data_IF_639004156849
#
_entry.id   IF_639004156849
#
_cell.length_a   1.000
_cell.length_b   1.000
_cell.length_c   1.000
_cell.angle_alpha   90.00
_cell.angle_beta   90.00
_cell.angle_gamma   90.00
#
_symmetry.space_group_name_H-M   'P 1'
#
loop_
_entity.id
_entity.type
_entity.pdbx_description
1 polymer ?
#
# COMPACT_ATOMS: atom_id res chain seq x y z
N UNK A 1 -9.24 -0.40 -11.41
CA UNK A 1 -8.99 -1.69 -10.59
C UNK A 1 -9.76 -1.66 -9.69
N UNK A 2 -10.36 -2.74 -9.33
CA UNK A 2 -11.33 -2.66 -8.58
C UNK A 2 -10.57 -3.24 -7.09
N UNK A 3 -9.91 -4.29 -7.60
CA UNK A 3 -9.03 -4.70 -6.02
C UNK A 3 -7.72 -4.20 -5.81
N UNK A 4 -7.24 -3.60 -4.80
CA UNK A 4 -6.16 -2.67 -4.40
C UNK A 4 -5.40 -3.89 -3.50
N UNK A 5 -3.88 -3.96 -4.02
CA UNK A 5 -2.97 -4.33 -2.76
C UNK A 5 -2.35 -3.57 -1.65
N UNK A 6 -2.15 -3.04 -0.68
CA UNK A 6 -1.96 -2.50 0.03
C UNK A 6 -1.47 -3.06 1.25
N UNK A 7 0.39 -2.42 1.91
CA UNK A 7 1.05 -3.56 2.46
C UNK A 7 0.61 -3.65 3.86
N UNK A 8 0.88 -4.54 4.59
CA UNK A 8 -0.10 -5.26 5.52
C UNK A 8 0.45 -4.28 6.61
N UNK A 9 1.79 -4.23 7.10
CA UNK A 9 2.24 -3.08 7.98
C UNK A 9 1.33 -1.45 8.35
N UNK A 10 0.75 -1.20 6.86
CA UNK A 10 0.07 -0.15 7.45
C UNK A 10 -1.07 -0.31 8.03
N UNK A 11 -1.75 -1.49 8.14
CA UNK A 11 -3.10 -1.93 8.51
C UNK A 11 -2.85 -2.12 10.16
N UNK A 12 -2.03 -2.97 9.95
CA UNK A 12 -1.05 -2.79 11.75
C UNK A 12 -1.21 -1.98 12.95
N UNK A 13 -0.19 -0.70 11.53
CA UNK A 13 0.19 0.84 12.32
C UNK A 13 -0.75 1.55 12.37
N UNK A 14 -1.97 1.40 11.81
CA UNK A 14 -2.41 2.36 11.10
C UNK A 14 -3.21 3.36 12.57
N UNK A 15 -3.21 2.47 13.74
CA UNK A 15 -2.98 3.61 15.31
C UNK A 15 -1.33 4.44 15.37
N UNK A 16 -0.24 4.02 15.07
CA UNK A 16 0.86 4.45 14.67
C UNK A 16 0.89 5.59 14.36
N UNK A 17 0.37 6.63 13.47
CA UNK A 17 0.23 7.24 12.33
C UNK A 17 -0.85 8.45 13.38
N UNK A 18 -1.56 7.91 14.63
CA UNK A 18 -2.20 8.70 15.18
C UNK A 18 -1.47 9.57 16.02
N UNK A 19 -0.35 9.06 16.74
CA UNK A 19 0.40 9.57 17.91
C UNK A 19 1.00 11.07 17.27
N UNK A 20 1.24 10.91 16.14
CA UNK A 20 2.84 11.91 16.00
C UNK A 20 2.66 13.20 14.92
N UNK A 21 1.30 13.55 14.42
CA UNK A 21 1.04 14.42 13.91
C UNK A 21 -0.61 14.75 13.84
N UNK A 22 -1.31 16.01 13.51
CA UNK A 22 -2.35 16.63 13.26
C UNK A 22 -3.36 15.34 12.10
N UNK A 23 -4.38 16.21 12.31
CA UNK A 23 -5.68 15.10 11.61
C UNK A 23 -5.50 15.22 10.15
N UNK A 24 -5.27 16.28 9.98
CA UNK A 24 -5.56 16.60 8.51
C UNK A 24 -3.87 16.05 7.60
N UNK A 25 -3.04 16.10 8.44
CA UNK A 25 -1.70 15.56 7.65
C UNK A 25 -1.56 13.73 8.08
N UNK A 26 -2.06 12.97 9.18
CA UNK A 26 -2.73 11.81 9.21
C UNK A 26 -3.40 11.32 8.03
N UNK A 27 -4.65 12.25 7.76
CA UNK A 27 -5.36 11.71 6.49
C UNK A 27 -4.41 11.74 5.13
N UNK A 28 -3.63 12.85 4.88
CA UNK A 28 -2.82 12.80 3.63
C UNK A 28 -1.32 11.79 3.86
N UNK A 29 -1.29 11.71 4.52
CA UNK A 29 -0.08 10.60 4.89
C UNK A 29 -0.90 9.05 4.33
N UNK A 30 -1.92 8.29 5.17
CA UNK A 30 -2.88 8.01 4.77
C UNK A 30 -3.00 7.21 3.66
N UNK A 31 -3.62 8.76 2.76
CA UNK A 31 -4.33 8.89 1.47
C UNK A 31 -3.08 8.71 0.42
N UNK A 32 -1.79 8.81 0.77
CA UNK A 32 -0.23 8.74 0.49
C UNK A 32 -0.22 7.36 -0.37
N UNK A 33 -0.27 6.68 1.02
CA UNK A 33 0.30 5.20 1.39
C UNK A 33 -1.09 4.05 0.49
N UNK A 34 -2.24 4.75 0.42
CA UNK A 34 -3.08 3.50 -0.16
C UNK A 34 -2.83 3.87 -1.90
N UNK A 35 -2.36 6.01 -2.37
CA UNK A 35 -2.05 6.30 -3.65
C UNK A 35 -0.54 5.78 -4.12
N UNK A 36 0.05 5.65 -3.38
CA UNK A 36 1.51 5.00 -3.82
C UNK A 36 1.55 3.35 -3.69
N UNK A 37 0.65 2.38 -3.27
CA UNK A 37 -0.10 1.02 -3.13
C UNK A 37 -0.53 0.77 -4.74
N UNK A 38 -1.35 1.94 -5.13
CA UNK A 38 -2.22 1.93 -6.43
C UNK A 38 -1.00 2.23 -7.73
N UNK A 39 -0.49 3.57 -7.33
CA UNK A 39 0.46 3.59 -8.37
C UNK A 39 1.44 3.00 -8.71
N UNK A 40 1.85 1.96 -7.98
CA UNK A 40 3.12 0.91 -8.21
C UNK A 40 2.26 0.00 -8.53
N UNK A 41 0.91 -0.39 -8.86
CA UNK A 41 0.51 -1.72 -9.37
C UNK A 41 0.28 -1.33 -10.55
N UNK A 42 0.20 0.45 -11.13
CA UNK A 42 -0.24 0.90 -12.26
C UNK A 42 1.55 0.87 -13.26
N UNK A 43 2.28 1.83 -12.40
CA UNK A 43 3.50 2.19 -12.63
C UNK A 43 3.95 1.28 -13.15
N UNK A 44 4.73 1.17 -14.21
CA UNK A 44 5.46 -0.04 -14.64
C UNK A 44 7.04 0.56 -14.42
N UNK A 45 7.42 1.85 -14.12
CA UNK A 45 8.69 2.44 -13.86
C UNK A 45 9.45 2.68 -12.42
N UNK A 46 10.16 2.17 -12.28
CA UNK A 46 11.19 2.68 -11.01
C UNK A 46 11.21 4.13 -10.04
N UNK A 47 10.76 4.99 -11.19
CA UNK A 47 10.29 6.45 -10.23
C UNK A 47 8.79 6.98 -10.36
N UNK A 48 8.32 6.66 -9.60
CA UNK A 48 6.91 7.04 -9.55
C UNK A 48 6.37 8.43 -9.53
N UNK A 49 5.47 9.11 -10.26
CA UNK A 49 5.19 10.44 -10.16
C UNK A 49 3.80 10.94 -9.35
N UNK A 50 4.41 12.06 -8.35
CA UNK A 50 2.95 12.35 -7.84
C UNK A 50 2.35 13.91 -8.11
N UNK A 51 1.55 13.98 -8.92
CA UNK A 51 0.82 15.15 -9.30
C UNK A 51 -0.08 15.72 -8.16
N UNK A 52 -0.14 16.45 -7.22
CA UNK A 52 -1.03 16.50 -6.59
C UNK A 52 -1.74 16.73 -6.93
N UNK A 53 -2.51 17.33 -8.33
CA UNK A 53 -3.89 17.08 -8.39
C UNK A 53 -4.60 15.92 -8.57
N UNK A 54 -4.35 14.98 -9.49
CA UNK A 54 -4.20 13.30 -9.62
C UNK A 54 -4.54 12.91 -8.56
N UNK A 55 -3.96 13.19 -7.58
CA UNK A 55 -3.96 12.55 -5.80
C UNK A 55 -4.97 13.36 -5.01
N UNK A 56 -5.11 14.64 -5.34
CA UNK A 56 -6.56 14.95 -4.36
C UNK A 56 -7.40 14.40 -5.24
N UNK A 57 -7.29 14.47 -6.72
CA UNK A 57 -8.86 13.84 -7.36
C UNK A 57 -9.49 12.45 -7.08
N UNK A 58 -8.32 11.51 -7.10
CA UNK A 58 -8.29 9.67 -6.45
C UNK A 58 -8.32 9.63 -5.36
N UNK A 59 -7.89 10.24 -4.25
CA UNK A 59 -7.91 9.89 -3.31
C UNK A 59 -8.92 10.77 -2.55
N UNK A 60 -10.01 11.51 -2.92
CA UNK A 60 -10.87 12.52 -2.72
C UNK A 60 -10.80 13.56 -1.71
N UNK A 61 -9.18 14.14 -1.98
CA UNK A 61 -8.98 15.03 -0.54
C UNK A 61 -9.30 16.73 -1.33
N UNK A 62 -9.53 17.45 -0.49
CA UNK A 62 -9.49 18.78 -0.81
C UNK A 62 -8.04 18.95 -1.54
N UNK A 63 -8.34 19.73 -2.61
CA UNK A 63 -6.90 20.00 -3.22
C UNK A 63 -6.29 21.15 -2.88
N UNK A 64 -7.23 22.20 -2.26
CA UNK A 64 -6.54 23.41 -1.29
C UNK A 64 -5.70 23.43 -0.03
N UNK A 65 -6.35 21.80 0.44
CA UNK A 65 -5.77 21.84 1.67
C UNK A 65 -4.38 21.10 1.65
N UNK A 66 -4.36 20.55 0.58
CA UNK A 66 -2.95 19.71 0.00
C UNK A 66 -1.71 21.50 0.30
N UNK A 67 -2.03 22.11 -0.30
CA UNK A 67 -1.02 23.23 -0.35
C UNK A 67 -1.25 24.06 0.44
N UNK A 68 -1.96 24.10 1.92
CA UNK A 68 -1.89 25.14 2.74
C UNK A 68 -0.69 24.81 3.62
N UNK A 69 -0.20 25.95 4.45
CA UNK A 69 1.17 26.09 5.33
C UNK A 69 0.26 25.27 6.32
N UNK A 70 1.57 24.20 6.83
CA UNK A 70 1.08 23.45 8.03
C UNK A 70 1.91 24.17 8.84
N UNK A 71 1.13 24.46 9.83
CA UNK A 71 1.41 25.40 11.56
C UNK A 71 2.83 24.73 12.21
N UNK A 72 3.32 23.49 12.22
CA UNK A 72 4.29 23.11 12.65
C UNK A 72 4.69 21.61 11.90
N UNK A 73 5.30 21.82 11.42
CA UNK A 73 5.92 21.13 10.06
C UNK A 73 6.87 19.86 10.67
N UNK A 74 6.99 18.65 10.57
CA UNK A 74 8.05 18.08 10.64
C UNK A 74 9.79 18.07 10.82
N UNK A 75 9.87 18.67 9.94
CA UNK A 75 11.07 19.64 8.85
C UNK A 75 11.92 20.28 10.12
N UNK A 76 10.70 21.41 10.42
CA UNK A 76 11.25 22.64 11.54
C UNK A 76 11.35 22.03 12.36
N UNK A 77 10.54 20.61 13.16
CA UNK A 77 10.81 20.13 14.50
C UNK A 77 12.18 19.33 14.18
N UNK A 78 12.51 18.54 13.54
CA UNK A 78 13.35 18.08 13.31
C UNK A 78 14.78 18.84 13.13
N UNK A 79 14.78 19.94 12.47
CA UNK A 79 16.34 20.92 12.20
C UNK A 79 17.01 21.79 13.31
N UNK A 80 17.85 21.35 13.79
CA UNK A 80 18.83 21.64 14.86
C UNK A 80 18.56 23.71 14.92
N UNK A 81 18.39 23.94 13.47
CA UNK A 81 18.47 25.53 13.53
C UNK A 81 17.19 26.63 14.09
N UNK A 82 16.22 25.65 14.26
CA UNK A 82 15.29 26.30 14.60
C UNK A 82 14.50 26.76 13.85
N UNK A 83 13.22 27.29 13.69
CA UNK A 83 12.05 27.52 12.12
C UNK A 83 13.06 28.51 12.07
N UNK A 84 12.82 29.38 12.94
CA UNK A 84 13.38 31.24 12.19
C UNK A 84 14.37 31.12 11.46
N UNK A 85 15.46 30.12 11.72
CA UNK A 85 16.76 30.20 11.08
C UNK A 85 16.46 29.75 9.51
N UNK A 86 15.82 28.30 9.21
CA UNK A 86 15.68 27.74 8.15
C UNK A 86 14.55 28.69 7.51
N UNK A 87 13.33 29.14 7.79
CA UNK A 87 13.07 30.22 7.04
C UNK A 87 13.94 31.19 6.06
N UNK A 88 14.68 31.98 7.24
CA UNK A 88 15.60 33.47 6.38
C UNK A 88 16.68 32.67 5.59
N UNK A 89 17.11 31.24 5.90
CA UNK A 89 17.95 30.64 4.72
C UNK A 89 17.00 30.31 3.33
N UNK A 90 16.19 29.82 3.47
CA UNK A 90 15.52 29.62 2.19
C UNK A 90 14.92 31.42 1.76
N UNK A 91 14.87 32.24 2.17
CA UNK A 91 14.27 33.52 1.70
C UNK A 91 15.54 34.10 1.22
N UNK A 92 17.01 33.78 1.81
CA UNK A 92 18.52 33.83 0.88
C UNK A 92 18.75 33.09 0.06
N UNK A 93 18.49 31.50 -0.06
CA UNK A 93 19.04 30.71 -0.72
C UNK A 93 18.18 30.46 -1.90
N UNK A 94 16.38 30.61 -1.57
CA UNK A 94 15.79 30.71 -2.82
C UNK A 94 14.73 29.39 -2.72
N UNK A 95 13.35 29.16 -2.88
CA UNK A 95 13.23 27.98 -2.83
C UNK A 95 13.47 26.37 -3.72
N UNK A 96 14.28 27.02 -4.55
CA UNK A 96 15.58 25.89 -5.44
C UNK A 96 16.55 25.45 -4.84
N UNK A 97 16.69 25.46 -3.35
CA UNK A 97 18.05 25.49 -3.09
C UNK A 97 18.03 24.24 -2.07
N UNK A 98 18.77 23.59 -1.46
CA UNK A 98 18.92 22.75 0.38
C UNK A 98 18.38 23.03 0.96
N UNK A 99 17.98 24.28 1.24
CA UNK A 99 17.15 25.29 2.33
C UNK A 99 15.69 25.35 2.31
N UNK A 100 15.33 24.37 1.16
CA UNK A 100 13.58 24.29 0.80
C UNK A 100 13.34 23.90 2.67
N UNK A 101 12.22 24.66 2.57
CA UNK A 101 11.07 24.09 3.81
C UNK A 101 10.01 23.45 3.33
N UNK A 102 9.91 22.16 3.56
CA UNK A 102 8.65 21.34 3.13
C UNK A 102 7.40 21.19 4.08
N UNK A 103 7.08 22.67 3.77
CA UNK A 103 5.78 23.30 5.30
C UNK A 103 4.57 23.09 4.62
N UNK A 104 4.27 22.88 3.60
CA UNK A 104 2.88 22.27 2.83
C UNK A 104 2.56 21.30 3.19
N UNK A 105 0.81 21.03 3.81
CA UNK A 105 0.77 19.91 4.72
C UNK A 105 0.85 18.71 3.73
N UNK A 106 0.75 18.90 2.27
CA UNK A 106 1.33 17.42 1.34
C UNK A 106 2.87 17.52 1.60
N UNK A 107 3.47 18.10 1.22
CA UNK A 107 5.11 18.29 1.55
C UNK A 107 5.48 17.75 2.87
N UNK A 108 5.11 18.29 4.05
CA UNK A 108 5.45 17.42 5.87
C UNK A 108 4.76 16.52 5.24
N UNK A 109 3.90 15.65 5.08
CA UNK A 109 3.22 14.48 4.66
C UNK A 109 4.40 13.07 3.84
N UNK A 110 4.97 14.50 2.89
CA UNK A 110 6.30 13.42 1.96
C UNK A 110 7.53 13.13 2.85
N UNK A 111 7.70 14.27 3.52
CA UNK A 111 8.97 14.35 4.56
C UNK A 111 8.66 13.55 5.79
N UNK A 112 7.63 13.42 5.93
CA UNK A 112 7.37 12.43 7.35
C UNK A 112 7.55 10.87 6.94
N UNK A 113 7.14 10.75 5.77
CA UNK A 113 6.78 9.52 4.79
C UNK A 113 8.39 8.89 4.44
N UNK A 114 9.20 10.20 4.22
CA UNK A 114 10.96 9.80 3.81
C UNK A 114 11.70 9.61 5.33
N UNK A 115 11.10 10.31 6.74
CA UNK A 115 12.21 10.09 7.91
C UNK A 115 11.66 9.40 8.91
N UNK A 116 10.30 8.96 8.86
CA UNK A 116 10.27 8.27 9.93
C UNK A 116 9.78 6.89 10.10
N UNK A 117 10.79 5.98 10.39
CA UNK A 117 10.67 4.59 10.33
C UNK A 117 9.51 4.18 10.95
N UNK A 118 8.95 3.28 9.89
CA UNK A 118 8.10 1.86 10.65
C UNK A 118 8.69 0.90 11.26
N UNK A 119 8.74 0.45 12.28
CA UNK A 119 8.56 -0.74 12.70
C UNK A 119 7.76 -2.13 12.73
N UNK A 120 9.00 -3.31 11.98
CA UNK A 120 7.96 -4.78 12.18
C UNK A 120 8.93 -5.39 13.51
N UNK A 121 7.69 -6.22 13.87
CA UNK A 121 8.12 -7.21 14.87
C UNK A 121 8.27 -8.20 14.08
N UNK A 122 8.94 -9.57 14.25
CA UNK A 122 9.44 -10.59 13.14
C UNK A 122 9.53 -11.85 14.13
N UNK A 123 9.45 -12.78 14.14
CA UNK A 123 10.02 -14.07 14.60
C UNK A 123 9.71 -15.07 13.75
N UNK A 124 10.77 -15.72 13.87
CA UNK A 124 11.27 -17.17 12.79
C UNK A 124 11.87 -18.50 14.19
N UNK A 125 12.23 -19.85 12.90
CA UNK A 125 13.31 -20.60 13.53
C UNK A 125 14.33 -20.40 12.63
N UNK A 126 15.80 -20.99 13.23
CA UNK A 126 16.60 -21.57 11.99
C UNK A 126 16.71 -23.19 12.42
N UNK A 127 17.58 -23.77 12.20
CA UNK A 127 18.83 -25.24 12.48
C UNK A 127 18.82 -24.94 13.91
N UNK A 128 19.10 -23.38 14.75
CA UNK A 128 20.21 -23.02 15.73
C UNK A 128 19.17 -22.71 16.43
N UNK A 129 17.80 -22.34 15.96
CA UNK A 129 16.85 -22.28 17.46
C UNK A 129 15.67 -21.19 16.83
N UNK A 130 14.94 -21.04 17.70
CA UNK A 130 13.54 -19.80 17.63
C UNK A 130 13.97 -18.42 17.89
N UNK A 131 14.12 -17.11 17.18
CA UNK A 131 14.07 -15.94 17.30
C UNK A 131 12.95 -15.14 17.44
N UNK A 132 13.38 -13.51 17.87
CA UNK A 132 12.57 -12.86 17.63
C UNK A 132 12.75 -11.47 17.22
N UNK A 133 12.98 -10.35 16.36
CA UNK A 133 13.76 -9.16 16.12
C UNK A 133 12.90 -8.48 15.66
N UNK A 134 13.98 -7.39 15.67
CA UNK A 134 12.87 -5.94 15.40
C UNK A 134 13.47 -5.28 14.15
N UNK A 135 12.84 -5.02 12.94
CA UNK A 135 13.42 -4.36 11.86
C UNK A 135 12.96 -2.87 11.59
N UNK A 136 13.33 -2.22 10.81
CA UNK A 136 12.40 -1.20 10.53
C UNK A 136 12.60 -0.78 9.47
N UNK A 137 11.95 0.22 8.52
CA UNK A 137 12.31 0.47 6.85
C UNK A 137 11.48 2.03 6.55
N UNK A 138 12.12 3.03 6.21
CA UNK A 138 11.23 3.73 5.55
C UNK A 138 10.17 3.82 4.74
N UNK A 139 9.40 4.78 4.50
CA UNK A 139 8.30 4.25 3.42
C UNK A 139 8.68 4.92 2.00
N UNK A 140 9.19 6.17 2.15
CA UNK A 140 9.36 6.82 0.63
C UNK A 140 11.28 6.92 1.35
N UNK A 141 11.92 6.33 0.10
CA UNK A 141 13.96 6.55 -0.10
C UNK A 141 13.90 7.77 -0.55
N UNK A 142 13.13 8.55 -1.55
CA UNK A 142 13.54 9.59 -1.69
C UNK A 142 12.60 10.32 -2.51
N UNK A 143 12.39 11.78 -2.34
CA UNK A 143 11.36 12.37 -2.77
C UNK A 143 12.19 13.28 -3.45
N UNK A 144 11.74 14.28 -5.00
CA UNK A 144 12.39 15.20 -5.64
C UNK A 144 10.86 16.20 -5.36
N UNK A 145 10.95 17.65 -5.46
CA UNK A 145 10.12 18.33 -6.42
C UNK A 145 10.60 18.75 -7.78
N UNK A 146 9.57 18.40 -8.53
CA UNK A 146 10.08 18.88 -9.53
C UNK A 146 8.63 20.22 -10.26
N UNK A 147 9.56 21.23 -10.96
CA UNK A 147 8.54 22.60 -11.63
C UNK A 147 8.52 22.08 -13.55
N UNK A 148 7.32 21.93 -13.62
CA UNK A 148 7.27 21.86 -15.31
C UNK A 148 6.63 23.00 -15.92
N UNK A 149 7.49 23.79 -17.26
CA UNK A 149 6.63 24.93 -17.62
C UNK A 149 5.35 24.26 -18.34
N UNK A 150 4.28 24.78 -18.61
CA UNK A 150 3.49 24.79 -19.38
C UNK A 150 3.29 25.35 -20.36
N UNK A 151 3.01 24.91 -21.98
CA UNK A 151 2.85 24.91 -22.96
C UNK A 151 2.36 26.79 -23.27
N UNK A 152 1.51 27.49 -22.11
CA UNK A 152 0.76 28.40 -21.83
C UNK A 152 1.21 29.35 -21.39
N UNK A 153 3.10 29.11 -21.17
CA UNK A 153 4.06 30.10 -20.70
C UNK A 153 4.09 30.90 -19.23
N UNK A 154 2.91 31.00 -18.67
CA UNK A 154 2.24 31.53 -17.41
C UNK A 154 2.40 30.71 -16.62
N UNK A 155 2.29 29.61 -16.42
CA UNK A 155 1.57 28.78 -14.98
C UNK A 155 2.35 27.76 -14.72
N UNK A 156 3.80 27.23 -13.67
CA UNK A 156 4.33 26.18 -13.57
C UNK A 156 3.73 25.33 -12.61
N UNK A 157 3.53 23.93 -13.29
CA UNK A 157 2.73 23.04 -12.78
C UNK A 157 4.28 22.05 -11.86
N UNK A 158 3.73 22.20 -10.61
CA UNK A 158 3.91 21.36 -9.58
C UNK A 158 3.90 19.83 -9.57
N UNK A 159 5.25 18.64 -9.30
CA UNK A 159 5.15 17.23 -9.08
C UNK A 159 5.89 17.07 -8.54
N UNK A 160 5.78 16.07 -7.86
CA UNK A 160 6.54 15.29 -7.20
C UNK A 160 7.27 14.05 -7.43
N UNK A 161 8.45 13.89 -8.07
CA UNK A 161 8.75 12.57 -8.01
C UNK A 161 9.43 11.50 -6.95
N UNK A 162 9.16 10.43 -6.87
CA UNK A 162 9.11 9.68 -5.66
C UNK A 162 10.21 8.04 -5.85
N UNK A 163 10.75 7.81 -4.91
CA UNK A 163 11.36 6.05 -5.31
C UNK A 163 10.63 5.87 -3.58
N UNK A 164 10.00 4.28 -3.96
CA UNK A 164 9.68 3.71 -2.52
C UNK A 164 11.01 3.01 -2.07
N UNK A 165 10.99 2.41 -1.25
CA UNK A 165 11.74 1.83 -0.18
C UNK A 165 11.40 0.44 -0.63
N UNK A 166 12.90 -0.62 -0.71
CA UNK A 166 12.57 -1.75 -1.24
C UNK A 166 11.92 -2.75 -0.42
N UNK A 167 11.59 -2.40 0.82
CA UNK A 167 10.89 -3.66 1.77
C UNK A 167 9.63 -3.02 1.47
N UNK A 168 9.20 -2.05 1.60
CA UNK A 168 7.40 -1.37 1.11
C UNK A 168 7.26 -2.34 -0.25
N UNK A 169 7.89 -2.04 -1.05
CA UNK A 169 7.71 -3.11 -2.51
C UNK A 169 7.75 -4.35 -2.68
N UNK A 170 8.39 -5.03 -1.93
CA UNK A 170 8.70 -6.61 -1.30
C UNK A 170 7.45 -7.01 -0.69
N UNK A 171 6.98 -5.84 0.17
CA UNK A 171 5.50 -5.81 0.88
C UNK A 171 4.53 -6.10 -0.18
N UNK A 172 4.13 -5.25 -0.81
CA UNK A 172 3.60 -5.13 -2.01
C UNK A 172 3.53 -6.36 -2.86
N UNK A 173 4.60 -7.49 -2.82
CA UNK A 173 4.36 -8.23 -3.53
C UNK A 173 4.12 -9.76 -2.76
N UNK A 174 3.99 -9.82 -1.39
CA UNK A 174 4.77 -10.90 -0.50
C UNK A 174 3.51 -10.55 1.01
N UNK A 175 3.42 -9.45 1.10
CA UNK A 175 2.82 -9.52 2.40
C UNK A 175 1.64 -8.37 2.36
N UNK A 176 0.91 -8.39 1.71
CA UNK A 176 -0.23 -7.13 1.13
C UNK A 176 -1.68 -7.70 1.96
N UNK A 177 -2.16 -7.09 1.61
CA UNK A 177 -3.53 -7.00 2.36
C UNK A 177 -4.55 -6.64 0.36
N UNK A 178 -5.20 -7.08 0.29
CA UNK A 178 -6.65 -6.88 -0.83
C UNK A 178 -7.71 -6.53 -0.26
N UNK A 179 -8.04 -5.26 -0.73
CA UNK A 179 -9.32 -4.17 -0.69
C UNK A 179 -9.64 -3.69 -2.03
N UNK A 180 -11.18 -3.31 -1.85
CA UNK A 180 -12.20 -2.65 -3.04
C UNK A 180 -11.13 -1.38 -2.73
N UNK A 181 -10.66 -0.48 -4.04
CA UNK A 181 -10.29 0.77 -3.62
C UNK A 181 -11.90 1.90 -3.16
N UNK A 182 -12.59 1.43 -4.43
CA UNK A 182 -13.85 2.34 -4.11
C UNK A 182 -14.44 2.22 -2.79
N UNK A 183 -14.56 1.12 -2.10
CA UNK A 183 -15.01 0.51 -0.84
C UNK A 183 -14.21 1.94 0.10
N UNK A 184 -12.92 1.48 0.14
CA UNK A 184 -12.09 1.97 0.93
C UNK A 184 -12.34 3.68 0.85
N UNK A 185 -12.32 4.39 -0.47
CA UNK A 185 -13.22 5.83 -0.29
C UNK A 185 -14.52 5.82 0.38
N UNK A 186 -15.25 5.12 -0.04
CA UNK A 186 -16.47 5.35 0.85
C UNK A 186 -16.49 5.09 2.12
N UNK A 187 -15.91 4.50 2.84
CA UNK A 187 -15.30 4.39 4.44
C UNK A 187 -14.57 5.00 4.69
N UNK A 188 -13.65 6.21 3.81
CA UNK A 188 -13.56 7.31 4.08
C UNK A 188 -14.11 8.37 4.03
N UNK A 189 -14.71 8.65 3.19
CA UNK A 189 -15.67 9.66 3.56
C UNK A 189 -16.72 9.59 4.63
N UNK A 190 -16.63 8.56 5.41
CA UNK A 190 -17.62 8.24 7.00
C UNK A 190 -16.30 8.59 7.96
N UNK A 191 -14.82 8.70 7.66
CA UNK A 191 -13.94 8.17 8.64
C UNK A 191 -13.61 7.28 9.13
N UNK A 192 -14.07 6.14 8.45
CA UNK A 192 -14.27 4.34 9.32
C UNK A 192 -13.01 3.37 8.45
N UNK A 193 -12.23 4.23 7.65
CA UNK A 193 -11.57 3.36 6.41
C UNK A 193 -10.64 2.45 7.29
N UNK A 194 -9.87 2.91 8.37
CA UNK A 194 -9.18 2.53 9.16
C UNK A 194 -9.37 1.24 9.73
N UNK A 195 -10.94 1.28 10.38
CA UNK A 195 -11.32 -0.56 10.63
C UNK A 195 -11.64 -0.70 9.12
N UNK A 196 -12.36 -0.73 8.29
CA UNK A 196 -12.66 -1.40 6.92
C UNK A 196 -11.14 -2.15 6.37
N UNK A 197 -9.72 -1.38 6.72
CA UNK A 197 -8.67 -2.46 6.88
C UNK A 197 -7.91 -2.75 7.65
N UNK A 198 -8.73 -2.76 8.62
CA UNK A 198 -8.11 -3.78 10.05
C UNK A 198 -9.20 -5.38 9.62
N UNK A 199 -10.70 -5.33 9.49
CA UNK A 199 -11.25 -6.01 9.12
C UNK A 199 -11.14 -7.25 8.31
N UNK A 200 -10.93 -6.66 6.86
CA UNK A 200 -10.34 -6.60 5.84
C UNK A 200 -8.96 -7.90 6.48
N UNK A 201 -7.95 -6.85 7.26
CA UNK A 201 -6.98 -7.94 7.15
C UNK A 201 -7.09 -8.93 8.11
N UNK A 202 -8.00 -9.12 9.38
CA UNK A 202 -8.17 -10.03 10.12
C UNK A 202 -8.58 -11.21 9.36
N UNK A 203 -9.92 -10.90 8.26
CA UNK A 203 -10.72 -12.14 7.62
C UNK A 203 -9.34 -12.33 6.90
N UNK A 204 -9.12 -11.29 6.04
CA UNK A 204 -7.43 -12.30 5.35
C UNK A 204 -6.65 -13.08 6.10
N UNK A 205 -6.10 -12.67 7.20
CA UNK A 205 -5.37 -13.48 7.88
C UNK A 205 -6.11 -15.03 8.65
N UNK A 206 -7.28 -14.84 9.23
CA UNK A 206 -7.41 -15.79 9.93
C UNK A 206 -8.19 -16.96 9.13
N UNK A 207 -8.74 -16.51 7.96
CA UNK A 207 -9.46 -17.24 6.69
C UNK A 207 -8.42 -18.53 6.33
N UNK A 208 -7.15 -18.13 6.01
CA UNK A 208 -5.82 -19.11 5.61
C UNK A 208 -5.81 -19.88 6.93
N UNK A 209 -6.29 -19.98 8.35
CA UNK A 209 -6.02 -21.12 9.38
C UNK A 209 -6.98 -21.62 9.53
N UNK A 210 -8.36 -21.48 9.17
CA UNK A 210 -9.69 -21.95 9.34
C UNK A 210 -10.22 -21.15 10.11
N UNK A 211 -9.87 -20.05 11.10
CA UNK A 211 -10.21 -19.74 11.87
C UNK A 211 -11.53 -18.77 10.89
N UNK A 212 -12.73 -18.95 12.02
CA UNK A 212 -13.88 -17.97 11.73
C UNK A 212 -14.16 -16.61 12.64
N UNK A 213 -13.91 -16.57 13.78
CA UNK A 213 -14.24 -15.63 14.83
C UNK A 213 -12.60 -14.83 15.44
N UNK A 214 -13.01 -13.88 15.45
CA UNK A 214 -11.69 -13.09 15.84
C UNK A 214 -12.66 -11.98 17.77
N UNK A 215 -11.81 -11.59 18.42
CA UNK A 215 -11.91 -11.42 19.74
C UNK A 215 -11.03 -9.82 19.53
N UNK A 216 -11.43 -8.67 19.45
CA UNK A 216 -11.08 -7.74 19.92
C UNK A 216 -11.02 -7.24 21.42
N UNK A 217 -9.80 -6.58 21.76
CA UNK A 217 -10.09 -5.67 22.99
C UNK A 217 -11.29 -4.16 22.54
N UNK A 218 -11.74 -4.18 23.57
CA UNK A 218 -13.10 -3.16 24.10
C UNK A 218 -12.30 -1.71 23.63
N UNK A 219 -11.05 -1.69 24.17
CA UNK A 219 -10.31 -0.21 24.57
C UNK A 219 -9.89 -0.18 22.84
N UNK A 220 -9.27 -0.90 22.13
CA UNK A 220 -8.76 -0.95 20.82
C UNK A 220 -9.98 -0.07 19.90
N UNK A 221 -11.09 -0.72 19.99
CA UNK A 221 -12.10 -0.43 19.01
C UNK A 221 -12.73 0.89 19.76
N UNK A 222 -12.58 1.56 20.90
CA UNK A 222 -12.82 3.10 20.71
C UNK A 222 -11.96 3.87 20.45
N UNK A 223 -10.61 3.53 20.76
CA UNK A 223 -9.31 4.57 20.00
C UNK A 223 -9.38 4.50 18.68
N UNK A 224 -10.14 3.09 18.22
CA UNK A 224 -10.00 3.28 16.13
C UNK A 224 -11.31 4.08 15.94
N UNK A 225 -12.18 4.34 16.59
CA UNK A 225 -13.26 5.28 16.59
C UNK A 225 -13.37 6.76 17.03
N UNK A 226 -12.13 6.90 17.67
CA UNK A 226 -12.36 8.28 18.57
C UNK A 226 -13.68 8.10 19.87
N UNK A 227 -13.74 7.09 20.19
CA UNK A 227 -14.73 7.39 20.95
C UNK A 227 -14.62 7.63 22.34
N UNK A 228 -14.43 8.65 23.29
CA UNK A 228 -14.44 8.75 24.35
C UNK A 228 -14.46 7.77 25.49
N UNK A 229 -13.78 7.48 26.67
CA UNK A 229 -13.17 6.93 27.38
C UNK A 229 -14.49 7.11 28.48
N UNK A 230 -14.40 8.35 28.87
CA UNK A 230 -15.12 9.07 29.46
C UNK A 230 -16.99 8.57 29.68
N UNK A 231 -17.39 8.07 28.36
CA UNK A 231 -18.48 7.69 28.10
C UNK A 231 -18.88 6.40 29.00
N UNK A 232 -19.61 6.40 29.81
CA UNK A 232 -19.96 5.15 30.13
C UNK A 232 -20.31 3.75 28.90
N UNK A 233 -19.90 2.89 29.55
CA UNK A 233 -20.06 1.53 28.64
C UNK A 233 -21.22 0.78 27.53
N UNK A 234 -22.17 1.74 28.48
CA UNK A 234 -23.67 1.40 27.65
C UNK A 234 -23.67 2.21 26.43
N UNK A 235 -23.48 3.43 26.81
CA UNK A 235 -23.33 3.90 25.12
C UNK A 235 -22.00 3.84 24.48
N UNK A 236 -20.81 3.75 25.27
CA UNK A 236 -19.96 3.23 24.27
C UNK A 236 -20.48 2.35 23.11
N UNK A 237 -20.97 1.19 23.92
CA UNK A 237 -21.33 -0.03 23.24
C UNK A 237 -22.59 0.28 21.93
N UNK A 238 -23.26 1.01 22.35
CA UNK A 238 -23.85 1.55 21.41
C UNK A 238 -23.84 2.33 20.57
N UNK A 239 -22.47 3.18 20.48
CA UNK A 239 -22.02 3.91 19.35
C UNK A 239 -21.13 2.40 18.48
N UNK A 240 -20.79 1.66 19.15
CA UNK A 240 -20.05 0.81 18.31
C UNK A 240 -21.12 0.02 17.60
N UNK A 241 -22.39 -0.45 18.33
CA UNK A 241 -23.09 -1.19 17.63
C UNK A 241 -23.49 -0.36 16.30
N UNK A 242 -24.17 0.65 16.10
CA UNK A 242 -24.25 1.13 14.96
C UNK A 242 -23.72 0.94 13.92
N UNK A 243 -21.84 1.27 14.78
CA UNK A 243 -20.86 1.24 13.42
C UNK A 243 -20.86 -0.73 13.10
N UNK A 244 -20.90 -1.24 13.74
CA UNK A 244 -20.92 -2.39 13.43
C UNK A 244 -22.07 -3.06 12.41
N UNK A 245 -23.41 -2.34 12.96
CA UNK A 245 -24.69 -2.54 11.92
C UNK A 245 -24.43 -1.91 10.59
N UNK A 246 -23.69 -0.73 10.41
CA UNK A 246 -23.41 0.07 8.96
C UNK A 246 -22.31 -1.23 8.59
N UNK A 247 -21.24 -1.32 9.32
CA UNK A 247 -20.22 -2.72 8.44
C UNK A 247 -20.76 -3.25 8.08
N UNK A 248 -21.30 -4.30 8.84
CA UNK A 248 -22.47 -5.43 8.18
C UNK A 248 -23.31 -5.09 7.23
N UNK A 249 -23.86 -4.72 7.14
CA UNK A 249 -24.86 -3.92 5.48
C UNK A 249 -23.81 -4.12 4.22
N UNK A 250 -22.51 -2.98 4.44
CA UNK A 250 -21.49 -2.81 3.98
C UNK A 250 -20.86 -3.47 3.05
N UNK A 251 -20.74 -4.47 3.87
CA UNK A 251 -19.22 -5.65 3.59
C UNK A 251 -19.90 -6.98 3.58
N UNK A 252 -20.87 -7.22 3.58
CA UNK A 252 -21.45 -8.64 3.91
C UNK A 252 -21.67 -9.56 2.57
N UNK A 253 -21.41 -8.83 1.23
CA UNK A 253 -21.44 -9.43 -0.06
C UNK A 253 -20.00 -9.64 -0.22
N UNK A 254 -19.41 -8.91 0.60
CA UNK A 254 -17.58 -9.52 0.45
C UNK A 254 -17.23 -10.04 1.35
N UNK A 255 -17.95 -10.27 2.53
CA UNK A 255 -17.32 -11.38 3.21
C UNK A 255 -19.13 -12.02 4.00
N UNK A 256 -18.74 -12.96 3.02
CA UNK A 256 -20.20 -13.89 3.75
C UNK A 256 -20.07 -14.37 4.93
N UNK A 257 -21.65 -13.93 5.50
CA UNK A 257 -21.60 -14.22 7.21
C UNK A 257 -21.20 -13.68 7.98
N UNK A 258 -20.17 -12.34 7.73
CA UNK A 258 -19.97 -11.57 8.52
C UNK A 258 -20.98 -10.99 9.32
N UNK A 259 -20.77 -11.10 10.53
CA UNK A 259 -21.59 -10.71 11.74
C UNK A 259 -20.59 -10.04 13.21
N UNK A 260 -21.04 -8.99 13.24
CA UNK A 260 -20.51 -8.54 14.80
C UNK A 260 -20.98 -8.58 15.97
N UNK A 261 -20.35 -9.20 17.00
CA UNK A 261 -21.39 -9.31 18.43
C UNK A 261 -20.53 -9.15 19.61
N UNK A 262 -20.81 -9.65 20.67
CA UNK A 262 -20.61 -9.32 22.04
C UNK A 262 -20.76 -10.65 22.94
N UNK A 263 -19.73 -11.13 23.09
CA UNK A 263 -19.43 -12.39 24.35
C UNK A 263 -19.46 -11.85 26.12
N UNK A 264 -19.81 -12.43 26.75
CA UNK A 264 -19.59 -12.59 28.28
C UNK A 264 -18.03 -12.95 28.44
N UNK A 265 -17.40 -12.09 28.97
CA UNK A 265 -16.06 -12.20 29.68
C UNK A 265 -15.87 -13.02 30.48
N UNK A 266 -14.75 -13.52 31.19
CA UNK A 266 -14.79 -14.36 32.20
C UNK A 266 -14.65 -13.54 33.47
N UNK A 267 -15.28 -13.76 34.48
CA UNK A 267 -15.42 -13.40 35.25
C UNK A 267 -16.42 -11.81 35.68
N UNK A 268 -16.81 -11.11 35.18
CA UNK A 268 -17.65 -10.28 35.04
C UNK A 268 -18.74 -9.71 34.92
N UNK A 269 -20.02 -9.68 35.60
CA UNK A 269 -21.50 -9.73 35.02
C UNK A 269 -21.53 -8.48 33.79
N UNK A 270 -20.10 -8.03 33.65
CA UNK A 270 -20.60 -7.04 32.20
C UNK A 270 -19.41 -6.27 31.68
N UNK A 271 -18.20 -7.24 31.42
CA UNK A 271 -17.54 -7.47 31.03
C UNK A 271 -17.78 -8.03 29.44
N UNK A 272 -17.72 -7.46 28.61
CA UNK A 272 -18.27 -7.60 27.20
C UNK A 272 -17.17 -7.83 26.25
N UNK A 273 -17.03 -8.79 25.43
CA UNK A 273 -15.65 -9.03 24.00
C UNK A 273 -16.50 -9.40 22.89
N UNK A 274 -15.99 -7.75 22.51
CA UNK A 274 -16.42 -7.41 21.09
C UNK A 274 -15.66 -8.57 20.15
N UNK A 275 -16.55 -9.00 18.77
CA UNK A 275 -16.25 -10.36 18.20
C UNK A 275 -16.56 -9.85 16.86
N UNK A 276 -15.92 -10.27 16.29
CA UNK A 276 -16.61 -10.28 14.49
C UNK A 276 -16.36 -12.23 14.35
N UNK A 277 -17.08 -12.65 13.44
CA UNK A 277 -17.46 -14.25 12.82
C UNK A 277 -17.67 -13.71 11.40
N UNK A 278 -17.61 -14.74 10.62
CA UNK A 278 -17.79 -15.45 9.20
C UNK A 278 -18.00 -16.34 8.86
N UNK A 279 -18.50 -16.82 7.48
CA UNK A 279 -18.98 -18.53 7.27
C UNK A 279 -17.32 -18.93 6.69
N UNK A 280 -17.02 -19.83 7.16
CA UNK A 280 -15.87 -21.00 6.89
C UNK A 280 -15.80 -21.15 5.67
N UNK A 281 -14.88 -20.81 4.85
CA UNK A 281 -14.45 -20.68 3.67
C UNK A 281 -14.13 -22.28 3.09
N UNK A 282 -14.18 -22.74 2.41
CA UNK A 282 -13.88 -23.98 1.78
C UNK A 282 -11.83 -23.40 1.04
N UNK A 283 -10.71 -24.18 1.64
CA UNK A 283 -9.40 -23.86 1.77
C UNK A 283 -9.12 -23.92 0.22
N UNK A 284 -9.78 -25.11 -0.69
CA UNK A 284 -9.59 -24.94 -2.35
C UNK A 284 -9.74 -23.36 -2.74
N UNK A 285 -11.00 -23.02 -3.01
CA UNK A 285 -11.03 -21.91 -3.25
C UNK A 285 -10.23 -20.77 -2.82
N UNK A 286 -10.20 -20.62 -1.31
CA UNK A 286 -8.91 -19.88 -0.84
C UNK A 286 -7.76 -20.09 -1.87
N UNK A 287 -6.99 -21.28 -1.77
CA UNK A 287 -5.98 -21.28 -2.14
C UNK A 287 -5.95 -20.83 -3.61
N UNK A 288 -6.98 -21.46 -4.22
CA UNK A 288 -7.22 -20.93 -6.11
C UNK A 288 -7.22 -19.34 -5.79
N UNK A 289 -7.60 -18.29 -4.86
CA UNK A 289 -8.09 -17.16 -5.61
C UNK A 289 -6.72 -16.43 -4.68
N UNK A 290 -5.89 -16.67 -3.71
CA UNK A 290 -4.46 -16.21 -3.56
C UNK A 290 -3.29 -16.82 -4.50
N UNK A 291 -3.60 -18.02 -5.14
CA UNK A 291 -2.94 -18.23 -6.77
C UNK A 291 -3.45 -17.26 -7.71
N UNK A 292 -4.44 -17.08 -7.60
CA UNK A 292 -4.28 -16.24 -9.02
C UNK A 292 -3.96 -14.87 -8.85
N UNK A 293 -4.39 -14.20 -7.72
CA UNK A 293 -3.61 -12.90 -6.89
C UNK A 293 -2.08 -13.00 -7.16
N UNK A 294 -1.56 -13.77 -6.56
CA UNK A 294 0.04 -14.44 -6.76
C UNK A 294 0.34 -13.98 -8.41
N UNK A 295 0.05 -15.00 -9.26
CA UNK A 295 -0.02 -14.80 -10.23
C UNK A 295 0.03 -13.31 -11.02
N UNK A 296 -1.01 -12.68 -10.71
CA UNK A 296 -1.40 -11.52 -11.35
C UNK A 296 -0.24 -10.71 -10.98
N UNK A 297 0.37 -10.67 -9.91
CA UNK A 297 1.58 -9.78 -9.02
C UNK A 297 3.01 -10.26 -9.95
N UNK A 298 3.02 -11.68 -9.76
CA UNK A 298 4.06 -12.21 -10.73
C UNK A 298 4.20 -11.81 -12.10
N UNK A 299 3.11 -11.72 -12.91
CA UNK A 299 2.99 -11.23 -14.23
C UNK A 299 3.32 -9.65 -15.04
N UNK A 300 2.90 -9.00 -13.58
CA UNK A 300 2.99 -7.50 -13.67
C UNK A 300 4.17 -6.73 -13.38
N UNK A 301 5.00 -7.63 -12.17
CA UNK A 301 6.72 -8.09 -12.25
C UNK A 301 7.41 -8.24 -13.10
N UNK A 302 7.10 -9.25 -13.67
CA UNK A 302 7.59 -9.67 -14.87
C UNK A 302 7.80 -8.78 -16.31
N UNK A 303 6.43 -7.99 -16.19
CA UNK A 303 6.30 -6.92 -17.44
C UNK A 303 7.50 -5.27 -17.04
N UNK A 304 7.39 -5.20 -15.90
CA UNK A 304 8.46 -4.30 -15.20
C UNK A 304 10.19 -4.47 -15.26
N UNK A 305 10.06 -5.67 -14.99
CA UNK A 305 11.62 -6.36 -15.09
C UNK A 305 12.09 -6.87 -16.59
N UNK A 306 11.29 -6.85 -17.24
CA UNK A 306 11.46 -6.94 -18.75
C UNK A 306 12.04 -5.54 -19.47
N UNK A 307 10.84 -4.53 -18.93
CA UNK A 307 10.88 -3.60 -19.65
C UNK A 307 11.97 -2.77 -19.06
N UNK A 308 12.67 -2.93 -18.01
CA UNK A 308 13.48 -2.03 -17.21
C UNK A 308 15.10 -2.68 -18.09
N UNK A 309 15.22 -4.00 -18.29
CA UNK A 309 16.37 -4.94 -18.90
C UNK A 309 16.33 -4.60 -20.31
N UNK A 310 15.26 -4.30 -21.01
CA UNK A 310 15.18 -3.34 -22.71
C UNK A 310 15.69 -2.62 -22.55
N UNK A 311 15.24 -1.47 -21.70
CA UNK A 311 15.24 -0.02 -21.95
C UNK A 311 17.31 -0.12 -21.17
N UNK A 312 17.86 -0.73 -20.79
CA UNK A 312 19.00 -0.24 -20.52
C UNK A 312 19.86 -1.11 -21.05
N UNK A 313 19.49 -1.92 -22.28
CA UNK A 313 20.02 -2.27 -23.54
C UNK A 313 19.83 -1.46 -24.54
N UNK A 314 18.64 -0.59 -24.55
CA UNK A 314 18.30 -0.10 -25.89
C UNK A 314 18.82 1.50 -25.94
N UNK A 315 19.00 2.18 -24.44
CA UNK A 315 18.66 3.29 -24.18
C UNK A 315 17.81 4.04 -24.51
N UNK A 316 16.84 3.66 -24.45
CA UNK A 316 15.55 4.43 -25.67
C UNK A 316 14.23 3.50 -24.65
N UNK A 317 13.13 4.54 -24.22
CA UNK A 317 11.81 4.13 -23.96
C UNK A 317 10.87 4.10 -25.46
N UNK A 318 10.89 2.75 -26.04
CA UNK A 318 10.10 2.58 -27.76
C UNK A 318 8.95 1.40 -27.00
N UNK A 319 8.07 1.54 -26.94
CA UNK A 319 7.29 0.87 -26.41
C UNK A 319 6.38 -0.46 -27.75
N UNK A 320 7.09 -0.25 -29.02
CA UNK A 320 6.92 -0.94 -30.12
C UNK A 320 7.93 -1.76 -30.09
N UNK A 321 9.46 -1.24 -30.15
CA UNK A 321 10.17 -1.55 -29.93
C UNK A 321 10.38 -3.03 -29.12
N UNK A 322 10.41 -2.65 -28.04
CA UNK A 322 9.87 -3.56 -26.65
C UNK A 322 9.10 -4.49 -27.36
N UNK A 323 7.90 -4.72 -27.17
CA UNK A 323 6.90 -5.44 -28.09
C UNK A 323 7.80 -6.35 -29.43
N UNK A 324 7.96 -6.22 -29.83
CA UNK A 324 9.06 -6.63 -31.08
C UNK A 324 10.11 -7.33 -30.59
N UNK A 325 11.00 -6.80 -29.62
CA UNK A 325 11.81 -7.62 -28.46
C UNK A 325 11.24 -8.80 -27.59
N UNK A 326 10.30 -8.68 -27.47
CA UNK A 326 9.76 -9.31 -26.51
C UNK A 326 9.07 -10.95 -26.85
N UNK A 327 8.42 -10.39 -28.60
CA UNK A 327 7.82 -11.45 -29.34
C UNK A 327 8.81 -12.32 -30.01
N UNK A 328 9.96 -11.66 -29.96
CA UNK A 328 11.08 -12.32 -30.91
C UNK A 328 11.53 -13.44 -29.77
N UNK A 329 11.54 -14.69 -29.68
CA UNK A 329 12.15 -16.11 -29.09
C UNK A 329 13.06 -16.09 -29.27
N UNK A 330 13.74 -15.68 -30.69
CA UNK A 330 15.74 -15.72 -30.81
C UNK A 330 16.50 -14.61 -29.97
N UNK A 331 16.10 -13.64 -29.94
CA UNK A 331 16.54 -12.26 -29.19
C UNK A 331 17.02 -12.47 -27.81
N UNK A 332 17.85 -12.29 -27.20
CA UNK A 332 18.05 -12.47 -25.60
C UNK A 332 17.22 -13.49 -24.85
N UNK A 333 17.05 -14.76 -26.12
CA UNK A 333 16.33 -15.64 -24.91
C UNK A 333 16.89 -16.24 -23.77
N UNK A 334 18.24 -15.73 -23.19
CA UNK A 334 18.23 -16.25 -22.47
C UNK A 334 17.98 -14.99 -21.15
N UNK A 335 18.30 -14.53 -21.93
CA UNK A 335 18.51 -12.82 -20.80
C UNK A 335 16.80 -12.82 -20.07
N UNK A 336 16.19 -13.29 -21.16
CA UNK A 336 13.84 -13.16 -21.00
C UNK A 336 14.31 -14.08 -19.98
N UNK A 337 14.72 -15.35 -20.35
CA UNK A 337 14.66 -16.28 -19.50
C UNK A 337 15.01 -16.17 -17.84
N UNK A 338 16.45 -15.54 -17.85
CA UNK A 338 16.81 -15.44 -16.29
C UNK A 338 15.96 -14.12 -16.02
N UNK A 339 15.37 -13.17 -15.84
CA UNK A 339 14.54 -12.35 -15.51
C UNK A 339 13.27 -13.23 -15.19
N UNK A 340 12.60 -14.19 -16.13
CA UNK A 340 11.94 -14.61 -15.47
C UNK A 340 12.32 -15.73 -14.53
N UNK A 341 12.80 -16.21 -14.37
CA UNK A 341 13.41 -17.24 -13.63
C UNK A 341 13.11 -16.32 -12.22
N UNK A 342 14.44 -15.01 -12.20
CA UNK A 342 14.72 -14.26 -11.06
C UNK A 342 13.15 -13.60 -10.60
N UNK A 343 12.41 -13.02 -11.30
CA UNK A 343 10.81 -12.66 -11.03
C UNK A 343 10.42 -13.51 -10.40
N UNK A 344 9.83 -14.76 -10.93
CA UNK A 344 9.98 -16.37 -10.29
C UNK A 344 10.12 -16.18 -8.75
N UNK A 345 11.13 -16.30 -8.23
CA UNK A 345 12.04 -16.69 -7.43
C UNK A 345 11.52 -15.60 -6.15
N UNK A 346 11.13 -14.29 -6.33
CA UNK A 346 11.11 -13.22 -5.86
C UNK A 346 9.84 -13.11 -5.75
N UNK A 347 8.72 -13.58 -6.37
CA UNK A 347 7.12 -13.90 -6.01
C UNK A 347 6.59 -14.94 -5.59
N UNK A 348 6.86 -15.97 -5.78
CA UNK A 348 6.46 -17.19 -5.93
C UNK A 348 7.23 -17.90 -4.60
N UNK A 349 6.98 -18.95 -3.97
CA UNK A 349 7.76 -19.91 -3.23
C UNK A 349 8.10 -21.33 -3.94
N UNK A 350 9.38 -21.10 -4.34
CA UNK A 350 10.07 -22.38 -5.65
C UNK A 350 9.51 -23.84 -4.65
N UNK A 351 8.34 -24.55 -4.05
CA UNK A 351 8.43 -25.82 -4.35
C UNK A 351 9.14 -27.06 -4.68
N UNK A 352 9.49 -28.11 -4.06
CA UNK A 352 10.48 -29.16 -4.58
C UNK A 352 9.22 -29.64 -6.12
N UNK A 353 9.90 -29.24 -7.04
CA UNK A 353 9.38 -30.15 -8.35
C UNK A 353 8.93 -29.02 -9.54
N UNK A 354 8.89 -27.32 -8.71
CA UNK A 354 8.51 -26.07 -9.69
C UNK A 354 10.06 -26.28 -10.81
N UNK A 355 9.87 -26.30 -11.93
CA UNK A 355 11.12 -26.01 -13.15
C UNK A 355 10.99 -24.79 -13.47
N UNK A 356 11.26 -23.50 -13.22
CA UNK A 356 11.28 -21.94 -13.48
C UNK A 356 11.47 -21.88 -14.79
N UNK A 357 12.81 -22.73 -15.21
CA UNK A 357 13.23 -22.77 -16.41
C UNK A 357 12.34 -23.19 -17.61
N UNK A 358 12.18 -24.37 -17.22
CA UNK A 358 11.02 -25.07 -17.99
C UNK A 358 9.79 -24.29 -18.59
N UNK A 359 9.19 -23.57 -17.02
CA UNK A 359 8.08 -22.45 -17.22
C UNK A 359 8.48 -21.30 -18.18
N UNK A 360 9.59 -20.94 -17.69
CA UNK A 360 9.80 -20.08 -18.73
C UNK A 360 10.00 -20.00 -20.13
N UNK A 361 11.23 -21.05 -21.03
CA UNK A 361 10.83 -21.50 -21.91
C UNK A 361 9.37 -21.68 -22.34
N UNK A 362 8.38 -22.56 -21.92
CA UNK A 362 7.29 -22.62 -22.40
C UNK A 362 6.35 -21.10 -22.23
N UNK A 363 6.37 -20.09 -21.41
CA UNK A 363 5.83 -19.03 -21.72
C UNK A 363 6.29 -18.33 -22.57
N UNK A 364 7.65 -18.16 -23.15
CA UNK A 364 8.21 -17.43 -24.30
C UNK A 364 7.96 -18.24 -25.41
N UNK A 365 7.63 -19.35 -25.54
CA UNK A 365 7.38 -19.67 -26.99
C UNK A 365 5.37 -19.48 -27.08
N UNK A 366 4.91 -20.03 -25.95
CA UNK A 366 3.75 -19.12 -26.04
C UNK A 366 3.39 -17.72 -26.35
N UNK A 367 4.25 -17.06 -25.84
CA UNK A 367 4.36 -15.72 -25.91
C UNK A 367 4.08 -15.52 -27.58
N UNK A 368 5.33 -15.88 -28.64
CA UNK A 368 5.51 -15.53 -29.32
C UNK A 368 4.74 -16.61 -30.56
N UNK A 369 3.73 -17.26 -30.15
CA UNK A 369 2.94 -17.94 -30.89
C UNK A 369 1.14 -16.81 -30.88
N UNK A 370 1.37 -15.88 -30.34
CA UNK A 370 0.22 -14.79 -30.25
C UNK A 370 0.25 -14.28 -31.45
N UNK A 371 -0.70 -13.61 -31.97
CA UNK A 371 -0.96 -13.47 -33.69
C UNK A 371 -1.20 -12.30 -33.57
N UNK A 372 -2.08 -11.68 -32.29
CA UNK A 372 -2.38 -9.96 -32.24
C UNK A 372 -1.84 -9.34 -30.54
N UNK A 373 -2.21 -7.96 -30.78
CA UNK A 373 -1.58 -7.38 -29.54
C UNK A 373 -3.05 -7.80 -28.31
N UNK A 374 -4.18 -8.09 -29.26
CA UNK A 374 -5.09 -8.87 -28.05
C UNK A 374 -4.67 -10.18 -27.04
N UNK A 375 -4.40 -10.92 -28.14
CA UNK A 375 -3.87 -12.32 -27.16
C UNK A 375 -2.44 -11.93 -26.32
N UNK A 376 -1.90 -11.10 -26.42
CA UNK A 376 -0.49 -10.51 -26.03
C UNK A 376 -1.03 -10.32 -24.47
N UNK A 377 -1.93 -9.05 -25.03
CA UNK A 377 -2.95 -8.51 -23.41
C UNK A 377 -3.82 -9.53 -22.60
N UNK A 378 -4.07 -10.58 -23.32
CA UNK A 378 -4.59 -11.68 -22.29
C UNK A 378 -3.79 -12.31 -21.82
N UNK A 379 -2.91 -12.60 -22.24
CA UNK A 379 -1.77 -13.76 -22.05
C UNK A 379 -0.78 -13.38 -20.78
N UNK A 380 -0.28 -12.42 -21.06
CA UNK A 380 0.92 -11.49 -20.49
C UNK A 380 0.45 -9.97 -21.24
#
# INVERSE_FOLDING_TARGET
MKNLRIDKNIAYNVLEFKKYQDRQTQIIIKSLLIYFSYSHQIDLFGYGVLDPHDFAKKMKIDKDSLFKKHPDPKQVKDTPLGAKKLYERQEVEGCFSTARVWDSYLENALYVLNTFPLYENFKGSTLDGKYIGIKNFILIREVQLHFKKTNKGRNTKIFYKYKLDEAFERNLRKFFLQTDFQKYLQFKKNNTEDFYLTVCNIYQTYRLKQINKYYWKFEDLLLLFNISSDLEAKYQKRKLNTIFKKFTGELSVQIKGLQFGWEKGKGQRWAYVPFVTWDQVDMSIVKYDDNKVLDDVFKKDLRRNLLEVFFNQNNRRDALGFLNWLLDNKVDHQLKVATYVSTYSMNKKVYKGAKPGTMAKQFFIKLASCQNEKEVREYF
#
